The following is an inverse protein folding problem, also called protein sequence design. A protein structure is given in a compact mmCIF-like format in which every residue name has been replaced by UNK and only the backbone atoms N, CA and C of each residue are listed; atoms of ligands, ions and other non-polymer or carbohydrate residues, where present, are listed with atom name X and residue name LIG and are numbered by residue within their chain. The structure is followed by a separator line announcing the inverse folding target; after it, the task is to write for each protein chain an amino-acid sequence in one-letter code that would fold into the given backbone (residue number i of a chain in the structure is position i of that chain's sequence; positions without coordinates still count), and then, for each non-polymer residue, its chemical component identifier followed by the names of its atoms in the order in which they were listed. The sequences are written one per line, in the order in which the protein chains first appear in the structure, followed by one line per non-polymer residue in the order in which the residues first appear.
data_IF_477373050308
#
_entry.id   IF_477373050308
#
_cell.length_a   1.000
_cell.length_b   1.000
_cell.length_c   1.000
_cell.angle_alpha   90.00
_cell.angle_beta   90.00
_cell.angle_gamma   90.00
#
_symmetry.space_group_name_H-M   'P 1'
#
loop_
_entity.id
_entity.type
_entity.pdbx_description
1 polymer ?
#
# COMPACT_ATOMS: atom_id res chain seq x y z
N UNK A 1 -29.66 -6.04 -36.31
CA UNK A 1 -28.22 -5.42 -36.96
C UNK A 1 -27.41 -5.04 -35.55
N UNK A 2 -27.94 -5.13 -34.13
CA UNK A 2 -27.27 -5.11 -33.30
C UNK A 2 -26.48 -6.35 -32.75
N UNK A 3 -26.62 -7.48 -33.12
CA UNK A 3 -25.43 -8.87 -32.74
C UNK A 3 -23.92 -8.51 -33.51
N UNK A 4 -23.88 -7.73 -34.75
CA UNK A 4 -22.93 -7.76 -35.07
C UNK A 4 -22.14 -6.18 -34.38
N UNK A 5 -22.66 -5.39 -33.69
CA UNK A 5 -22.18 -4.12 -32.89
C UNK A 5 -21.31 -4.91 -31.74
N UNK A 6 -22.55 -5.61 -31.08
CA UNK A 6 -21.81 -6.79 -29.95
C UNK A 6 -20.89 -7.26 -30.18
N UNK A 7 -20.53 -8.47 -30.91
CA UNK A 7 -19.59 -9.20 -31.34
C UNK A 7 -18.30 -8.41 -31.21
N UNK A 8 -18.38 -6.82 -32.27
CA UNK A 8 -17.53 -5.78 -31.94
C UNK A 8 -17.07 -5.54 -30.43
N UNK A 9 -17.68 -4.87 -30.23
CA UNK A 9 -17.73 -4.78 -28.76
C UNK A 9 -16.86 -5.98 -27.81
N UNK A 10 -17.43 -7.04 -28.03
CA UNK A 10 -16.54 -7.63 -26.81
C UNK A 10 -15.10 -8.28 -27.33
N UNK A 11 -14.89 -8.47 -29.35
CA UNK A 11 -13.75 -8.61 -29.64
C UNK A 11 -12.68 -7.31 -28.74
N UNK A 12 -12.97 -6.36 -29.08
CA UNK A 12 -12.74 -5.04 -28.99
C UNK A 12 -12.26 -4.80 -27.48
N UNK A 13 -13.06 -5.32 -26.35
CA UNK A 13 -12.75 -6.17 -24.48
C UNK A 13 -11.49 -7.06 -24.76
N UNK A 14 -11.39 -8.10 -25.45
CA UNK A 14 -10.81 -8.67 -25.40
C UNK A 14 -9.31 -8.73 -26.02
N UNK A 15 -9.24 -8.04 -26.79
CA UNK A 15 -7.97 -7.06 -27.86
C UNK A 15 -7.57 -6.30 -27.02
N UNK A 16 -7.70 -5.71 -25.94
CA UNK A 16 -7.40 -4.30 -24.80
C UNK A 16 -7.00 -5.20 -23.53
N UNK A 17 -7.40 -6.59 -23.59
CA UNK A 17 -7.08 -7.33 -22.27
C UNK A 17 -5.61 -7.97 -22.38
N UNK A 18 -5.23 -8.65 -24.24
CA UNK A 18 -4.20 -9.28 -24.37
C UNK A 18 -3.11 -8.14 -24.69
N UNK A 19 -3.53 -6.84 -24.53
CA UNK A 19 -2.63 -5.43 -24.97
C UNK A 19 -1.58 -5.44 -23.60
N UNK A 20 -3.10 -5.46 -22.62
CA UNK A 20 -2.43 -5.49 -21.17
C UNK A 20 -1.50 -6.70 -20.39
N UNK A 21 -1.65 -7.50 -21.32
CA UNK A 21 -0.57 -8.83 -20.95
C UNK A 21 -1.47 -9.59 -20.36
N UNK A 22 -2.84 -9.93 -20.70
CA UNK A 22 -3.76 -10.81 -20.27
C UNK A 22 -3.60 -12.26 -21.26
N UNK A 23 -2.91 -12.91 -20.47
CA UNK A 23 -2.65 -14.30 -21.16
C UNK A 23 -3.59 -15.36 -21.25
N UNK A 24 -3.87 -15.93 -20.00
CA UNK A 24 -4.50 -16.93 -19.69
C UNK A 24 -5.92 -16.28 -18.44
N UNK A 25 -7.16 -16.91 -19.02
CA UNK A 25 -8.46 -17.14 -17.95
C UNK A 25 -7.81 -18.02 -16.99
N UNK A 26 -8.18 -17.55 -15.93
CA UNK A 26 -8.18 -18.75 -14.76
C UNK A 26 -9.26 -18.85 -13.89
N UNK A 27 -10.22 -17.99 -14.42
CA UNK A 27 -12.01 -18.37 -14.07
C UNK A 27 -12.32 -17.75 -14.67
N UNK A 28 -13.83 -18.50 -14.50
CA UNK A 28 -15.19 -17.70 -15.35
C UNK A 28 -15.66 -17.07 -14.19
N UNK A 29 -15.54 -16.42 -13.28
CA UNK A 29 -15.74 -14.99 -12.76
C UNK A 29 -14.70 -14.76 -11.87
N UNK A 30 -14.68 -13.41 -11.88
CA UNK A 30 -13.99 -12.66 -11.07
C UNK A 30 -13.79 -13.07 -9.68
N UNK A 31 -12.54 -13.19 -9.27
CA UNK A 31 -11.94 -13.56 -8.02
C UNK A 31 -11.21 -12.36 -7.16
N UNK A 32 -12.63 -11.80 -5.95
CA UNK A 32 -12.10 -10.54 -4.91
C UNK A 32 -11.03 -11.49 -3.94
N UNK A 33 -9.78 -11.46 -4.14
CA UNK A 33 -8.85 -11.90 -3.39
C UNK A 33 -8.22 -10.96 -1.79
N UNK A 34 -8.64 -9.97 -2.41
CA UNK A 34 -8.98 -8.77 -1.12
C UNK A 34 -9.96 -9.13 -0.14
N UNK A 35 -11.60 -9.35 -0.56
CA UNK A 35 -12.13 -10.16 0.31
C UNK A 35 -12.25 -11.15 1.38
N UNK A 36 -11.04 -12.15 0.47
CA UNK A 36 -11.13 -13.52 0.89
C UNK A 36 -9.71 -12.94 2.04
N UNK A 37 -8.85 -12.03 1.56
CA UNK A 37 -7.94 -11.97 3.12
C UNK A 37 -8.49 -11.16 3.97
N UNK A 38 -9.07 -10.35 3.69
CA UNK A 38 -10.27 -10.00 4.78
C UNK A 38 -10.98 -10.67 6.10
N UNK A 39 -11.28 -11.82 4.87
CA UNK A 39 -12.16 -12.98 6.20
C UNK A 39 -11.15 -13.93 6.50
N UNK A 40 -9.97 -14.05 6.08
CA UNK A 40 -8.85 -14.86 6.41
C UNK A 40 -8.59 -14.33 8.10
N UNK A 41 -8.19 -13.31 7.70
CA UNK A 41 -8.04 -12.13 8.90
C UNK A 41 -8.63 -12.27 10.03
N UNK A 42 -10.01 -12.54 10.24
CA UNK A 42 -10.94 -12.98 11.29
C UNK A 42 -10.09 -13.40 12.49
N UNK A 43 -9.88 -13.16 13.67
CA UNK A 43 -9.54 -13.76 14.34
C UNK A 43 -10.40 -14.95 15.65
N UNK A 44 -9.31 -16.20 14.94
CA UNK A 44 -10.82 -17.16 15.73
C UNK A 44 -11.08 -17.03 17.04
N UNK A 45 -11.87 -17.06 17.42
CA UNK A 45 -12.42 -17.17 18.96
C UNK A 45 -11.54 -18.04 20.02
N UNK A 46 -10.12 -17.17 20.80
CA UNK A 46 -9.25 -17.48 21.82
C UNK A 46 -10.06 -17.89 23.08
N UNK A 47 -10.46 -19.11 24.00
CA UNK A 47 -10.78 -18.97 25.15
C UNK A 47 -10.09 -18.04 25.89
N UNK A 48 -10.54 -17.66 26.43
CA UNK A 48 -10.24 -16.18 27.13
C UNK A 48 -9.49 -16.78 28.30
N UNK A 49 -8.04 -16.98 28.66
CA UNK A 49 -7.29 -16.81 29.65
C UNK A 49 -7.11 -16.15 30.30
N UNK A 50 -7.83 -15.34 31.90
CA UNK A 50 -7.02 -14.11 32.36
C UNK A 50 -5.52 -14.39 32.59
N UNK A 51 -4.27 -14.15 32.20
CA UNK A 51 -3.43 -13.22 32.04
C UNK A 51 -3.07 -12.00 31.68
N UNK A 52 -2.39 -11.02 32.70
CA UNK A 52 -1.94 -10.19 32.51
C UNK A 52 -1.78 -9.15 31.20
N UNK A 53 -2.99 -8.21 30.33
CA UNK A 53 -2.32 -7.57 28.96
C UNK A 53 -0.57 -7.12 28.62
N UNK A 54 0.01 -7.82 28.11
CA UNK A 54 0.79 -6.70 27.08
C UNK A 54 -0.04 -6.09 26.39
N UNK A 55 0.47 -4.65 25.68
CA UNK A 55 -0.06 -3.93 25.28
C UNK A 55 -0.63 -4.19 23.31
N UNK A 56 -1.92 -4.61 23.60
CA UNK A 56 -2.12 -4.62 21.75
C UNK A 56 -1.63 -3.74 21.27
N UNK A 57 -1.44 -4.40 19.54
CA UNK A 57 -1.32 -3.71 18.61
C UNK A 57 -2.75 -2.72 18.49
N UNK A 58 -2.30 -1.62 18.55
CA UNK A 58 -3.95 -1.12 17.34
C UNK A 58 -4.47 -1.04 16.61
N UNK A 59 -5.59 -1.63 16.46
CA UNK A 59 -6.46 -1.82 15.35
C UNK A 59 -6.25 -0.82 14.23
N UNK A 60 -6.41 -0.75 13.34
CA UNK A 60 -6.68 0.12 12.01
C UNK A 60 -7.64 0.94 12.42
N UNK A 61 -7.26 2.29 12.26
CA UNK A 61 -7.84 2.96 12.39
C UNK A 61 -8.88 3.20 11.06
N UNK A 62 -10.25 3.10 11.12
CA UNK A 62 -10.89 3.20 9.33
C UNK A 62 -10.96 4.65 9.36
N UNK A 63 -10.25 4.78 7.70
CA UNK A 63 -9.71 6.06 7.72
C UNK A 63 -11.18 6.90 7.50
N UNK A 64 -11.44 7.89 8.05
CA UNK A 64 -12.51 8.87 7.62
C UNK A 64 -12.39 9.65 6.70
N UNK A 65 -13.70 9.52 5.86
CA UNK A 65 -13.75 9.97 4.40
C UNK A 65 -13.30 11.52 4.16
N UNK A 66 -12.83 12.08 5.44
CA UNK A 66 -13.35 13.72 5.19
C UNK A 66 -11.82 14.59 5.37
N UNK A 67 -10.83 13.61 5.66
CA UNK A 67 -8.95 14.06 5.46
C UNK A 67 -8.21 14.01 4.39
N UNK A 68 -7.68 14.87 3.77
CA UNK A 68 -6.48 14.78 2.62
C UNK A 68 -5.38 14.33 2.47
N UNK A 69 -4.84 13.03 2.75
CA UNK A 69 -3.85 12.81 3.22
C UNK A 69 -3.06 13.55 2.64
N UNK A 70 -2.68 14.36 1.55
CA UNK A 70 -1.89 15.53 1.23
C UNK A 70 -1.62 16.18 2.12
N UNK A 71 -2.76 16.93 2.22
CA UNK A 71 -2.96 18.27 3.21
C UNK A 71 -1.77 17.61 4.66
N UNK A 72 -2.20 16.44 5.44
CA UNK A 72 -1.81 16.29 5.97
C UNK A 72 -0.69 15.85 6.65
N UNK A 73 0.22 14.85 5.37
CA UNK A 73 1.54 14.75 4.81
C UNK A 73 2.01 15.87 5.41
N UNK A 74 1.65 16.76 4.59
CA UNK A 74 2.47 18.39 4.05
C UNK A 74 2.61 19.15 5.82
N UNK A 75 1.50 18.65 6.12
CA UNK A 75 1.56 19.55 7.89
C UNK A 75 2.65 18.96 8.65
N UNK A 76 2.84 17.33 8.93
CA UNK A 76 3.72 16.50 9.35
C UNK A 76 4.76 16.69 8.97
N UNK A 77 5.44 16.84 7.58
CA UNK A 77 6.73 17.36 7.30
C UNK A 77 7.23 18.57 7.87
N UNK A 78 5.98 19.42 7.88
CA UNK A 78 6.61 20.84 8.00
C UNK A 78 6.72 20.91 9.27
N UNK A 79 6.17 19.83 10.50
CA UNK A 79 6.54 19.83 11.45
C UNK A 79 7.82 19.19 12.13
N UNK A 80 8.27 18.30 11.04
CA UNK A 80 9.42 18.12 11.76
C UNK A 80 10.62 18.60 11.52
N UNK A 81 11.21 18.29 12.75
CA UNK A 81 12.36 19.49 12.74
C UNK A 81 13.76 19.16 12.47
N UNK A 82 13.89 17.97 12.11
CA UNK A 82 15.38 17.53 11.74
C UNK A 82 14.82 16.13 10.72
N UNK A 83 15.37 15.48 10.01
CA UNK A 83 15.61 13.86 9.38
C UNK A 83 15.34 13.05 10.22
N UNK A 84 15.70 13.04 11.59
CA UNK A 84 15.19 11.40 12.27
C UNK A 84 13.12 11.59 12.70
N UNK A 85 13.23 13.42 13.17
CA UNK A 85 11.64 13.53 12.98
C UNK A 85 10.60 13.04 11.95
N UNK A 86 11.54 13.27 10.49
CA UNK A 86 11.10 13.13 9.56
C UNK A 86 10.67 11.91 9.51
N UNK A 87 11.60 11.16 9.46
CA UNK A 87 11.87 9.12 9.58
C UNK A 87 10.59 9.11 10.47
N UNK A 88 10.54 9.65 11.62
CA UNK A 88 9.43 9.01 12.38
C UNK A 88 8.33 9.41 11.79
N UNK A 89 8.05 10.56 11.72
CA UNK A 89 6.71 10.86 11.16
C UNK A 89 6.06 10.22 9.76
N UNK A 90 6.88 9.69 8.83
CA UNK A 90 6.97 9.06 7.60
C UNK A 90 6.42 7.36 8.48
N UNK A 91 7.09 6.95 9.65
CA UNK A 91 6.88 5.41 9.61
C UNK A 91 5.50 5.56 10.25
N UNK A 92 5.35 6.67 11.08
CA UNK A 92 4.17 6.63 11.42
C UNK A 92 2.41 7.03 10.72
N UNK A 93 2.81 7.25 9.32
CA UNK A 93 1.85 7.81 8.61
C UNK A 93 0.99 6.64 7.83
N UNK A 94 -0.44 6.28 8.67
CA UNK A 94 -1.19 5.23 8.31
C UNK A 94 -2.02 5.62 7.45
N UNK A 95 -2.21 6.43 6.37
CA UNK A 95 -2.77 7.07 5.75
C UNK A 95 -1.98 6.69 3.81
N UNK A 96 -1.13 6.23 3.87
CA UNK A 96 -0.53 5.86 2.97
C UNK A 96 -0.58 4.65 2.36
N UNK A 97 -1.86 3.59 1.74
CA UNK A 97 -1.88 2.69 1.56
C UNK A 97 -0.71 2.03 0.64
N UNK A 98 0.31 2.31 -0.12
CA UNK A 98 1.74 1.40 -0.42
C UNK A 98 2.77 0.92 1.20
N UNK A 99 1.80 1.57 2.04
CA UNK A 99 2.44 0.94 3.62
C UNK A 99 1.79 -0.52 3.80
N UNK A 100 0.31 -0.72 3.77
CA UNK A 100 -0.18 -1.98 3.81
C UNK A 100 1.03 -3.47 2.95
N UNK A 101 1.38 -3.21 1.96
CA UNK A 101 2.36 -3.94 1.22
C UNK A 101 3.78 -3.52 1.56
N UNK A 102 3.74 -3.15 1.73
CA UNK A 102 5.41 -2.58 1.99
C UNK A 102 5.96 -2.84 3.00
N UNK A 103 7.04 -4.08 3.43
CA UNK A 103 7.91 -4.57 4.07
C UNK A 103 9.05 -4.06 4.63
N UNK A 104 9.39 -2.76 4.73
CA UNK A 104 10.20 -1.82 5.37
C UNK A 104 10.05 -0.54 4.95
N UNK A 105 10.22 0.81 5.55
CA UNK A 105 10.45 1.83 5.15
C UNK A 105 11.57 2.44 4.80
N UNK A 106 11.87 3.01 3.18
CA UNK A 106 12.78 3.03 2.56
C UNK A 106 12.70 4.69 2.80
N UNK A 107 13.76 5.07 3.94
CA UNK A 107 13.63 6.65 3.92
C UNK A 107 15.10 7.11 3.12
N UNK A 108 16.08 7.38 3.74
CA UNK A 108 17.24 7.99 3.05
C UNK A 108 18.34 7.22 3.33
N UNK A 109 19.83 7.24 2.70
CA UNK A 109 20.91 6.73 2.96
C UNK A 109 21.83 7.75 2.57
N UNK A 110 23.05 8.00 3.57
CA UNK A 110 23.93 8.93 3.28
C UNK A 110 24.33 9.65 4.57
N UNK A 111 25.17 10.76 3.83
CA UNK A 111 25.44 12.15 5.33
C UNK A 111 24.34 13.49 5.16
N UNK A 112 24.03 12.89 6.23
CA UNK A 112 23.13 14.63 6.54
C UNK A 112 24.10 15.89 6.45
N UNK A 113 23.62 16.90 5.61
CA UNK A 113 24.20 18.27 5.05
C UNK A 113 25.09 17.93 4.09
N UNK A 114 25.03 16.68 3.23
CA UNK A 114 25.53 16.50 1.73
C UNK A 114 25.05 17.46 1.07
N UNK A 115 26.11 18.15 0.19
CA UNK A 115 25.93 19.19 -0.78
C UNK A 115 24.84 19.05 -1.84
N UNK A 116 24.59 17.82 -2.11
CA UNK A 116 23.58 16.65 -3.11
C UNK A 116 22.81 16.00 -2.45
N UNK A 117 21.81 15.87 -3.29
CA UNK A 117 20.39 15.04 -2.59
C UNK A 117 20.44 14.47 -4.18
N UNK A 118 20.28 12.82 -4.14
CA UNK A 118 19.46 12.40 -5.13
C UNK A 118 18.23 11.82 -5.07
N UNK A 119 17.12 12.23 -5.55
CA UNK A 119 15.46 11.94 -5.13
C UNK A 119 15.32 10.57 -6.92
N UNK A 120 15.60 9.27 -6.05
CA UNK A 120 14.81 8.20 -7.14
C UNK A 120 13.06 8.33 -7.64
N UNK A 121 13.05 7.13 -8.17
CA UNK A 121 11.37 6.51 -8.17
C UNK A 121 10.81 6.26 -7.12
N UNK A 122 9.74 5.35 -6.69
CA UNK A 122 9.26 4.90 -5.24
C UNK A 122 10.22 3.21 -5.22
N UNK A 123 10.81 3.15 -3.81
CA UNK A 123 11.69 1.73 -3.79
C UNK A 123 10.99 0.44 -4.25
N UNK A 124 11.97 -0.20 -4.91
CA UNK A 124 11.64 -1.69 -5.62
C UNK A 124 11.44 -2.39 -4.82
N UNK A 125 11.99 -3.74 -4.93
CA UNK A 125 11.91 -5.02 -4.03
C UNK A 125 13.08 -5.28 -3.52
N UNK A 126 13.91 -5.11 -4.10
CA UNK A 126 15.73 -5.19 -3.38
C UNK A 126 15.53 -3.96 -1.98
N UNK A 127 15.11 -2.77 -2.32
CA UNK A 127 14.68 -1.84 -1.55
C UNK A 127 14.37 -2.02 -0.81
N UNK A 128 13.34 -2.38 -0.50
CA UNK A 128 11.72 -2.98 -0.12
C UNK A 128 12.45 -3.85 1.32
N UNK A 129 13.02 -4.84 0.92
CA UNK A 129 13.48 -6.00 1.65
C UNK A 129 14.98 -5.72 2.62
N UNK A 130 15.69 -3.98 2.32
CA UNK A 130 16.45 -3.74 2.83
C UNK A 130 16.32 -2.72 3.82
N UNK A 131 15.43 -2.42 3.29
CA UNK A 131 14.90 -0.63 4.20
C UNK A 131 15.80 0.38 3.68
N UNK A 132 16.24 0.17 2.50
CA UNK A 132 17.70 1.44 1.72
C UNK A 132 17.44 1.49 0.23
N UNK A 133 17.34 3.04 0.13
CA UNK A 133 17.61 3.29 -1.45
C UNK A 133 18.37 2.86 -1.67
N UNK A 134 18.20 2.95 -3.66
CA UNK A 134 19.22 2.18 -4.07
C UNK A 134 20.44 1.30 -4.02
#
# INVERSE_FOLDING_TARGET
MDHIDEACALKALLDWQAELGADAAIAEQPLDRFAESAASLRPAPVPAQAGAAPAAPAAPVPLSDSDDPVAIAGALARGAADLAALEAALAAFDLCELKLGARNLVFADGRPGARVMIVGEAPGRDEDEQGKPF
#
